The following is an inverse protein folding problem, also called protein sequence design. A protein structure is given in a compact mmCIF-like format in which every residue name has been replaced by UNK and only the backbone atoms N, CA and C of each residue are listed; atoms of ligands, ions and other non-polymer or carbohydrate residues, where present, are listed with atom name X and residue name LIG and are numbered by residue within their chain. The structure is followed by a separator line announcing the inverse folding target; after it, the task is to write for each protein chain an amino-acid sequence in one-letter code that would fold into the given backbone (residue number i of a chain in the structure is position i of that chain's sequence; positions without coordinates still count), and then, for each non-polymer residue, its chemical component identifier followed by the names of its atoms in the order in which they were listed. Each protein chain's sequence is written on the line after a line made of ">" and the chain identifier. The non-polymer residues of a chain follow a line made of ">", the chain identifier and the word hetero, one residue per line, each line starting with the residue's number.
data_IF_158847589501
#
_entry.id   IF_158847589501
#
_cell.length_a   1.000
_cell.length_b   1.000
_cell.length_c   1.000
_cell.angle_alpha   90.00
_cell.angle_beta   90.00
_cell.angle_gamma   90.00
#
_symmetry.space_group_name_H-M   'P 1'
#
loop_
_entity.id
_entity.type
_entity.pdbx_description
1 polymer ?
#
# COMPACT_ATOMS: atom_id res chain seq x y z
N UNK A 1 -0.23 -6.91 15.19
CA UNK A 1 1.48 -6.47 14.65
C UNK A 1 2.61 -7.77 14.00
N UNK A 2 2.55 -7.66 12.86
CA UNK A 2 4.21 -8.89 12.10
C UNK A 2 5.06 -9.02 13.46
N UNK A 3 5.57 -10.08 14.10
CA UNK A 3 6.78 -10.23 14.48
C UNK A 3 7.61 -10.81 13.77
N UNK A 4 7.36 -11.83 13.55
CA UNK A 4 8.39 -12.77 12.54
C UNK A 4 8.18 -12.88 10.81
N UNK A 5 8.92 -13.21 10.13
CA UNK A 5 8.40 -13.83 8.70
C UNK A 5 10.09 -14.26 8.62
N UNK A 6 9.76 -15.75 8.54
CA UNK A 6 10.60 -16.73 7.93
C UNK A 6 10.29 -17.25 6.56
N UNK A 7 11.28 -16.80 5.61
CA UNK A 7 10.93 -17.53 4.09
C UNK A 7 12.16 -18.70 4.30
N UNK A 8 11.85 -19.50 3.62
CA UNK A 8 12.50 -20.90 2.72
C UNK A 8 12.05 -20.88 1.80
N UNK A 9 13.31 -21.54 1.01
CA UNK A 9 13.35 -21.94 -0.44
C UNK A 9 12.53 -20.63 -1.39
N UNK A 10 12.27 -19.93 -1.64
CA UNK A 10 11.12 -18.80 -2.01
C UNK A 10 12.32 -17.76 -2.23
N UNK A 11 12.05 -16.29 -2.79
CA UNK A 11 12.76 -15.16 -3.44
C UNK A 11 14.55 -15.58 -3.52
N UNK A 12 15.00 -14.69 -2.90
CA UNK A 12 16.95 -14.50 -3.22
C UNK A 12 17.26 -15.55 -2.46
N UNK A 13 16.99 -15.48 -1.46
CA UNK A 13 18.19 -15.74 -0.13
C UNK A 13 17.36 -17.38 0.36
N UNK A 14 18.14 -18.54 0.06
CA UNK A 14 17.15 -20.12 0.38
C UNK A 14 16.78 -19.91 2.10
N UNK A 15 17.24 -19.20 2.91
CA UNK A 15 16.30 -19.30 3.61
C UNK A 15 16.79 -17.38 4.56
N UNK A 16 15.67 -16.86 4.37
CA UNK A 16 15.38 -15.53 5.57
C UNK A 16 14.38 -15.10 6.45
N UNK A 17 14.92 -14.58 7.52
CA UNK A 17 14.32 -14.63 9.09
C UNK A 17 14.52 -13.30 9.22
N UNK A 18 13.14 -12.72 9.07
CA UNK A 18 12.74 -10.80 9.44
C UNK A 18 12.52 -10.83 10.84
N UNK A 19 12.32 -10.45 11.85
CA UNK A 19 12.07 -10.02 13.63
C UNK A 19 12.03 -8.45 12.76
N UNK A 20 10.82 -8.09 13.38
CA UNK A 20 9.99 -7.08 13.04
C UNK A 20 9.76 -6.11 14.61
N UNK A 21 10.84 -4.83 14.86
CA UNK A 21 10.25 -4.35 15.49
C UNK A 21 9.08 -3.73 15.48
N UNK A 22 8.41 -2.98 16.97
CA UNK A 22 7.15 -2.62 17.13
C UNK A 22 6.17 -1.24 16.30
N UNK A 23 7.00 -0.69 15.84
CA UNK A 23 6.98 0.64 15.21
C UNK A 23 7.70 0.99 14.20
N UNK A 24 9.10 0.64 14.06
CA UNK A 24 9.48 1.49 12.90
C UNK A 24 10.67 0.65 12.07
N UNK A 25 10.37 0.15 10.88
CA UNK A 25 11.77 -1.16 10.29
C UNK A 25 12.01 -0.22 9.20
N UNK A 26 13.74 -0.03 9.47
CA UNK A 26 13.72 0.46 8.21
C UNK A 26 14.57 -0.72 7.20
N UNK A 27 14.36 -1.04 5.80
CA UNK A 27 14.67 -1.79 4.82
C UNK A 27 15.87 -1.37 3.91
N UNK A 28 17.16 -1.51 4.06
CA UNK A 28 17.86 -0.95 3.17
C UNK A 28 18.36 -2.04 1.96
N UNK A 29 19.39 -1.46 1.30
CA UNK A 29 19.43 -2.22 0.25
C UNK A 29 19.97 -1.82 -1.01
N UNK A 30 20.91 -2.94 -2.11
CA UNK A 30 20.83 -1.79 -3.57
C UNK A 30 19.56 -2.54 -4.55
N UNK A 31 19.45 -1.94 -5.01
CA UNK A 31 17.99 -2.69 -6.17
C UNK A 31 18.15 -3.86 -7.10
N UNK A 32 17.03 -4.27 -6.82
CA UNK A 32 17.09 -6.31 -7.15
C UNK A 32 16.85 -6.98 -5.59
N UNK A 33 17.34 -6.55 -4.91
CA UNK A 33 17.67 -7.32 -3.75
C UNK A 33 16.54 -7.74 -3.06
N UNK A 34 15.59 -7.33 -3.44
CA UNK A 34 13.97 -8.22 -3.02
C UNK A 34 13.19 -7.67 -1.39
N UNK A 35 13.63 -6.14 -1.70
CA UNK A 35 12.55 -5.37 -0.07
C UNK A 35 11.36 -5.46 -0.92
N UNK A 36 10.82 -4.96 -1.81
CA UNK A 36 9.55 -5.35 -2.60
C UNK A 36 9.16 -6.52 -2.14
N UNK A 37 9.54 -7.36 -2.87
CA UNK A 37 9.30 -8.93 -2.37
C UNK A 37 9.35 -9.10 -0.73
N UNK A 38 9.90 -8.49 0.04
CA UNK A 38 9.66 -8.61 1.70
C UNK A 38 8.31 -8.10 1.89
N UNK A 39 8.16 -6.91 1.48
CA UNK A 39 7.19 -5.85 1.54
C UNK A 39 5.56 -7.06 1.66
N UNK A 40 5.46 -7.57 -0.12
CA UNK A 40 4.44 -8.34 -0.68
C UNK A 40 4.34 -9.33 0.35
N UNK A 41 5.38 -9.98 0.85
CA UNK A 41 5.39 -11.34 1.67
C UNK A 41 4.78 -10.34 3.10
N UNK A 42 5.39 -9.33 3.58
CA UNK A 42 4.65 -9.25 4.96
C UNK A 42 3.25 -8.53 4.89
N UNK A 43 2.78 -8.32 3.46
CA UNK A 43 1.15 -7.66 3.11
C UNK A 43 0.67 -9.12 3.31
N UNK A 44 1.18 -9.95 2.21
CA UNK A 44 0.26 -11.41 2.14
C UNK A 44 0.26 -11.81 4.15
N UNK A 45 1.30 -12.08 4.81
CA UNK A 45 1.02 -12.34 6.18
C UNK A 45 -0.19 -11.96 6.88
N UNK A 46 -0.47 -10.65 6.69
CA UNK A 46 -0.94 -10.04 7.50
C UNK A 46 -2.52 -9.96 6.85
N UNK A 47 -2.70 -10.05 5.54
CA UNK A 47 -4.75 -10.01 4.85
C UNK A 47 -4.80 -11.13 4.54
N UNK A 48 -3.98 -12.31 3.98
CA UNK A 48 -3.96 -13.30 3.61
C UNK A 48 -4.45 -12.91 1.82
N UNK A 49 -3.70 -11.57 1.60
CA UNK A 49 -4.13 -11.65 0.09
C UNK A 49 -2.74 -11.01 -0.86
N UNK A 50 -2.79 -11.38 -1.90
CA UNK A 50 -1.27 -10.54 -2.72
C UNK A 50 -1.86 -9.04 -2.96
N UNK A 51 -1.35 -7.66 -2.82
CA UNK A 51 -1.09 -6.66 -3.40
C UNK A 51 -0.84 -6.46 -4.99
N UNK A 52 -0.18 -7.38 -5.49
CA UNK A 52 0.30 -7.71 -6.89
C UNK A 52 0.15 -9.16 -7.36
N UNK A 53 0.82 -9.17 -7.81
CA UNK A 53 1.84 -11.45 -8.06
C UNK A 53 1.57 -11.79 -6.77
N UNK A 54 1.48 -13.02 -7.03
CA UNK A 54 1.86 -14.23 -5.73
C UNK A 54 3.18 -14.91 -5.74
N UNK A 55 3.80 -14.57 -4.78
CA UNK A 55 4.68 -15.21 -4.73
C UNK A 55 5.63 -16.29 -5.08
N UNK A 56 5.85 -16.62 -6.54
CA UNK A 56 6.21 -17.70 -7.00
C UNK A 56 7.87 -18.29 -6.53
N UNK A 57 7.90 -19.42 -5.74
CA UNK A 57 9.07 -19.69 -5.55
C UNK A 57 9.42 -20.50 -6.84
N UNK A 58 10.87 -20.88 -7.32
CA UNK A 58 11.78 -21.27 -8.54
C UNK A 58 11.29 -23.09 -8.55
N UNK A 59 11.07 -23.31 -10.10
CA UNK A 59 10.73 -24.19 -10.07
C UNK A 59 11.89 -25.33 -9.45
N UNK A 60 12.88 -25.31 -9.19
CA UNK A 60 13.96 -25.96 -8.46
C UNK A 60 14.19 -26.17 -6.88
N UNK A 61 13.09 -25.26 -6.50
CA UNK A 61 13.06 -24.93 -5.33
C UNK A 61 12.09 -26.06 -4.27
N UNK A 62 12.84 -26.90 -3.34
CA UNK A 62 12.29 -28.03 -2.66
C UNK A 62 11.61 -27.15 -1.31
N UNK A 63 9.93 -27.83 -1.29
CA UNK A 63 9.51 -27.21 -0.02
C UNK A 63 9.81 -25.73 0.29
N UNK A 64 8.99 -24.74 -0.29
CA UNK A 64 8.88 -23.59 -0.05
C UNK A 64 8.22 -23.39 0.44
N UNK A 65 8.52 -22.64 1.48
CA UNK A 65 7.68 -22.25 3.17
C UNK A 65 7.60 -20.78 3.48
N UNK A 66 6.21 -20.38 3.54
CA UNK A 66 6.21 -19.29 4.88
C UNK A 66 5.59 -19.28 6.01
N UNK A 67 6.75 -18.63 6.91
CA UNK A 67 6.63 -18.77 8.15
C UNK A 67 6.16 -17.45 9.08
N UNK A 68 5.24 -17.32 9.63
CA UNK A 68 5.44 -16.08 10.11
C UNK A 68 4.38 -16.26 11.58
N UNK A 69 4.50 -15.04 12.27
CA UNK A 69 4.29 -14.72 13.61
C UNK A 69 3.38 -13.35 13.47
N UNK A 70 1.73 -13.58 13.80
CA UNK A 70 1.24 -12.06 13.81
C UNK A 70 0.94 -11.97 15.23
N UNK A 71 1.51 -10.79 16.31
CA UNK A 71 0.26 -10.61 17.69
C UNK A 71 -0.58 -9.86 17.57
N UNK A 72 -1.85 -10.35 17.29
CA UNK A 72 -3.20 -10.27 18.05
C UNK A 72 -3.30 -9.28 19.15
N UNK A 73 -4.53 -9.42 19.60
CA UNK A 73 -4.84 -8.56 21.28
C UNK A 73 -4.81 -9.49 22.12
N UNK A 74 -4.84 -11.14 21.76
CA UNK A 74 -5.12 -12.00 22.74
C UNK A 74 -4.21 -12.96 22.72
N UNK A 75 -3.74 -13.11 23.37
CA UNK A 75 -2.75 -14.28 23.76
C UNK A 75 -1.12 -14.60 23.07
N UNK A 76 -0.47 -15.37 23.33
CA UNK A 76 0.55 -15.69 22.51
C UNK A 76 0.62 -16.34 21.33
N UNK A 77 0.95 -15.40 20.25
CA UNK A 77 1.20 -15.23 18.73
C UNK A 77 1.85 -16.88 18.59
N UNK A 78 0.96 -17.51 18.07
CA UNK A 78 1.29 -18.92 17.30
C UNK A 78 2.08 -18.91 16.06
N UNK A 79 3.19 -19.50 15.91
CA UNK A 79 3.08 -19.29 14.12
C UNK A 79 2.29 -20.16 13.31
N UNK A 80 2.58 -19.39 12.27
CA UNK A 80 1.68 -19.72 11.17
C UNK A 80 2.71 -20.41 9.88
N UNK A 81 2.01 -21.23 9.08
CA UNK A 81 2.79 -22.22 8.28
C UNK A 81 2.51 -22.27 7.39
N UNK A 82 2.62 -21.42 6.10
CA UNK A 82 2.26 -22.30 4.86
C UNK A 82 3.40 -22.47 3.60
N UNK A 83 3.21 -24.07 3.45
CA UNK A 83 3.50 -24.75 2.66
C UNK A 83 2.94 -24.53 1.00
N UNK A 84 4.02 -23.99 -0.11
CA UNK A 84 3.54 -23.49 -1.55
C UNK A 84 2.70 -24.95 -2.25
N UNK A 85 1.98 -24.79 -2.40
CA UNK A 85 0.97 -25.91 -3.61
C UNK A 85 1.28 -25.67 -4.78
N UNK A 86 1.88 -26.96 -5.60
CA UNK A 86 2.49 -26.93 -7.04
C UNK A 86 1.15 -27.16 -7.99
N UNK A 87 0.48 -27.81 -7.82
CA UNK A 87 -0.78 -28.13 -8.60
C UNK A 87 -1.81 -27.30 -8.45
N UNK A 88 -1.50 -26.29 -8.06
CA UNK A 88 -3.00 -24.89 -7.86
C UNK A 88 -2.17 -23.76 -7.93
N UNK A 89 -0.77 -23.49 -7.70
CA UNK A 89 0.47 -22.38 -7.50
C UNK A 89 0.05 -21.41 -5.97
N UNK A 90 -0.65 -22.20 -4.96
CA UNK A 90 -0.91 -21.62 -3.92
C UNK A 90 -0.24 -21.54 -2.82
N UNK A 91 -0.91 -21.12 -1.68
CA UNK A 91 0.07 -20.58 -0.71
C UNK A 91 -1.14 -21.00 0.56
N UNK A 92 -1.58 -22.31 0.39
CA UNK A 92 -2.40 -22.44 1.71
C UNK A 92 -2.37 -22.12 2.88
N UNK A 93 -3.52 -21.82 3.99
CA UNK A 93 -3.34 -21.67 5.19
C UNK A 93 -4.14 -22.27 6.21
N UNK A 94 -4.06 -22.91 6.75
CA UNK A 94 -5.26 -23.93 7.76
C UNK A 94 -6.18 -22.81 8.59
N UNK A 95 -5.40 -22.08 8.70
CA UNK A 95 -6.37 -21.14 9.32
C UNK A 95 -7.56 -20.08 8.87
N UNK A 96 -8.80 -20.33 9.35
CA UNK A 96 -9.72 -19.95 8.53
C UNK A 96 -10.28 -18.87 8.14
N UNK A 97 -9.16 -17.85 9.66
CA UNK A 97 -9.12 -16.39 8.77
C UNK A 97 -7.69 -15.45 9.01
N UNK A 98 -7.52 -14.58 8.15
CA UNK A 98 -6.59 -13.49 8.62
C UNK A 98 -6.34 -13.65 10.01
N UNK A 99 -5.34 -12.91 10.26
CA UNK A 99 -5.45 -12.57 11.67
C UNK A 99 -5.68 -10.92 11.33
N UNK A 100 -5.77 -10.39 12.97
CA UNK A 100 -6.47 -9.58 12.71
C UNK A 100 -5.28 -7.71 13.60
N UNK A 101 -4.66 -7.52 12.17
CA UNK A 101 -3.54 -6.72 12.73
C UNK A 101 -4.21 -5.25 12.96
N UNK A 102 -5.24 -5.01 12.94
CA UNK A 102 -5.89 -4.04 12.43
C UNK A 102 -5.85 -3.01 11.26
N UNK A 103 -6.08 -2.06 10.12
CA UNK A 103 -6.03 -1.40 9.62
C UNK A 103 -4.25 -1.89 8.96
N UNK A 104 -4.23 -2.40 7.52
CA UNK A 104 -2.69 -2.71 6.81
C UNK A 104 -3.07 -1.94 5.37
N UNK A 105 -2.30 -0.64 5.34
CA UNK A 105 -1.57 0.09 3.94
C UNK A 105 -0.19 -0.38 3.97
N UNK A 106 0.03 -0.66 2.40
CA UNK A 106 0.50 -0.75 1.48
C UNK A 106 1.05 0.33 0.33
N UNK A 107 1.63 1.13 0.88
CA UNK A 107 2.25 2.37 -0.62
C UNK A 107 3.08 1.30 -1.70
N UNK A 108 3.02 1.35 -2.78
CA UNK A 108 3.76 0.51 -3.78
C UNK A 108 4.29 1.65 -4.59
N UNK A 109 5.55 1.23 -4.86
CA UNK A 109 6.62 1.97 -5.76
C UNK A 109 6.06 2.32 -7.16
N UNK A 110 4.95 1.93 -7.87
CA UNK A 110 4.34 2.23 -9.01
C UNK A 110 3.27 3.47 -8.70
N UNK A 111 3.16 4.00 -6.92
CA UNK A 111 2.54 4.99 -6.40
C UNK A 111 0.75 4.33 -6.43
N UNK A 112 0.64 3.10 -6.79
CA UNK A 112 -0.71 2.67 -6.21
C UNK A 112 -0.43 2.50 -4.80
N UNK A 113 -1.63 1.88 -4.29
CA UNK A 113 -1.64 1.83 -2.90
C UNK A 113 -2.91 0.36 -2.55
N UNK A 114 -2.42 -0.29 -1.48
CA UNK A 114 -3.56 -1.08 -1.04
C UNK A 114 -3.86 -1.00 0.46
N UNK A 115 -5.11 -1.20 0.55
CA UNK A 115 -5.96 -1.31 1.53
C UNK A 115 -6.43 -2.79 2.24
N UNK A 116 -6.22 -2.93 3.72
CA UNK A 116 -7.18 -4.00 3.97
C UNK A 116 -7.51 -3.48 5.23
N UNK A 117 -8.90 -3.05 5.65
CA UNK A 117 -10.03 -2.76 6.39
C UNK A 117 -10.39 -4.13 7.01
N UNK A 118 -10.29 -4.30 8.61
CA UNK A 118 -10.76 -5.68 8.83
C UNK A 118 -12.19 -5.63 9.68
N UNK A 119 -12.65 -3.85 9.19
CA UNK A 119 -14.86 -3.55 9.50
C UNK A 119 -14.82 -4.41 8.02
N UNK A 120 -13.99 -4.34 6.99
CA UNK A 120 -14.74 -4.52 5.54
C UNK A 120 -14.91 -6.13 4.90
N UNK A 121 -12.87 -6.45 5.07
CA UNK A 121 -12.52 -7.55 4.38
C UNK A 121 -12.46 -8.62 5.47
N UNK A 122 -12.22 -8.19 6.79
CA UNK A 122 -12.19 -9.85 7.89
C UNK A 122 -13.60 -10.75 7.01
N UNK A 123 -14.57 -10.31 7.49
CA UNK A 123 -15.65 -11.03 7.50
C UNK A 123 -16.07 -11.56 5.50
N UNK A 124 -15.38 -12.58 5.11
CA UNK A 124 -15.80 -12.70 3.67
C UNK A 124 -16.70 -13.48 3.43
N UNK A 125 -17.64 -13.90 4.24
CA UNK A 125 -19.17 -14.42 4.08
C UNK A 125 -20.48 -13.40 2.91
N UNK A 126 -20.06 -12.46 2.69
CA UNK A 126 -20.56 -11.56 1.82
C UNK A 126 -19.76 -11.34 0.39
N UNK A 127 -20.25 -11.94 -0.62
CA UNK A 127 -19.92 -12.18 -1.80
C UNK A 127 -19.57 -10.87 -2.61
N UNK A 128 -20.34 -9.37 -2.26
CA UNK A 128 -19.71 -8.35 -2.25
C UNK A 128 -19.09 -7.14 -2.12
N UNK A 129 -18.10 -8.28 -1.52
CA UNK A 129 -16.94 -7.82 -0.26
C UNK A 129 -15.49 -8.00 -1.21
N UNK A 130 -14.75 -7.29 -1.59
CA UNK A 130 -13.36 -7.61 -1.86
C UNK A 130 -12.83 -8.05 -0.64
N UNK A 131 -11.57 -8.95 -0.85
CA UNK A 131 -10.90 -9.69 -0.04
C UNK A 131 -9.89 -8.47 0.40
N UNK A 132 -9.18 -7.42 -0.68
CA UNK A 132 -8.58 -5.99 -0.16
C UNK A 132 -9.43 -5.00 -1.05
N UNK A 133 -8.42 -3.99 -0.54
CA UNK A 133 -9.00 -2.88 -1.93
C UNK A 133 -7.15 -2.49 -2.59
N UNK A 134 -7.38 -2.52 -3.76
CA UNK A 134 -5.89 -2.01 -4.70
C UNK A 134 -6.18 -1.04 -5.45
N UNK A 135 -5.51 -0.41 -5.12
CA UNK A 135 -5.80 0.95 -6.23
C UNK A 135 -4.17 1.54 -6.99
N UNK A 136 -4.69 1.53 -8.38
CA UNK A 136 -3.75 1.51 -9.42
C UNK A 136 -3.40 2.86 -8.98
N UNK A 137 -2.38 3.57 -9.92
CA UNK A 137 -1.34 5.26 -9.57
C UNK A 137 -2.68 6.07 -9.92
N UNK A 138 -3.01 5.76 -11.40
CA UNK A 138 -3.96 6.42 -12.07
C UNK A 138 -5.17 6.83 -11.00
N UNK A 139 -5.97 5.58 -10.23
CA UNK A 139 -7.24 5.56 -9.93
C UNK A 139 -6.86 7.04 -8.64
N UNK A 140 -5.56 6.81 -7.97
CA UNK A 140 -5.62 7.38 -6.86
C UNK A 140 -6.10 8.59 -7.53
N UNK A 141 -4.96 8.98 -8.56
CA UNK A 141 -5.21 10.64 -9.00
C UNK A 141 -6.09 11.30 -9.80
N UNK A 142 -7.03 10.27 -10.28
CA UNK A 142 -7.64 10.41 -10.87
C UNK A 142 -9.01 10.10 -11.45
N UNK A 143 -8.78 8.97 -10.17
CA UNK A 143 -10.51 8.74 -9.37
C UNK A 143 -10.37 7.19 -9.94
N UNK A 144 -11.82 6.35 -9.61
CA UNK A 144 -12.05 4.90 -9.75
C UNK A 144 -13.77 5.29 -10.28
N UNK A 145 -13.94 4.71 -11.06
CA UNK A 145 -15.00 4.42 -12.33
C UNK A 145 -15.41 2.59 -12.04
N UNK A 146 -16.51 2.05 -11.28
CA UNK A 146 -16.61 0.66 -11.76
C UNK A 146 -18.04 1.04 -12.14
N UNK A 147 -18.13 0.11 -12.75
CA UNK A 147 -19.60 -0.31 -13.92
C UNK A 147 -20.42 1.20 -14.32
N UNK A 148 -19.18 2.10 -15.24
CA UNK A 148 -20.20 3.17 -15.51
C UNK A 148 -20.41 4.38 -13.75
N UNK A 149 -20.13 3.88 -12.84
CA UNK A 149 -20.17 4.68 -11.76
C UNK A 149 -18.94 5.27 -11.02
N UNK A 150 -19.48 6.72 -10.92
CA UNK A 150 -18.13 7.03 -10.11
C UNK A 150 -18.13 6.33 -8.39
N UNK A 151 -16.85 6.49 -8.36
CA UNK A 151 -17.01 5.64 -7.00
C UNK A 151 -15.85 6.25 -6.27
N UNK A 152 -15.09 6.81 -6.67
CA UNK A 152 -13.99 8.10 -5.79
C UNK A 152 -13.78 9.11 -7.02
N UNK A 153 -13.43 10.65 -6.78
CA UNK A 153 -12.80 11.07 -7.55
C UNK A 153 -11.62 11.63 -7.79
N UNK A 154 -10.93 10.80 -7.07
CA UNK A 154 -9.49 10.86 -7.05
C UNK A 154 -8.83 12.41 -6.24
N UNK A 155 -7.57 12.23 -6.28
CA UNK A 155 -6.79 13.10 -5.25
C UNK A 155 -6.40 14.65 -6.21
N UNK A 156 -6.57 14.75 -7.02
CA UNK A 156 -6.73 15.56 -8.10
C UNK A 156 -7.64 16.51 -7.66
N UNK A 157 -8.84 15.80 -7.54
CA UNK A 157 -10.48 17.13 -7.66
C UNK A 157 -10.69 16.55 -6.23
N UNK A 158 -10.08 15.39 -5.61
CA UNK A 158 -10.23 16.20 -3.87
C UNK A 158 -9.81 17.22 -3.62
N UNK A 159 -8.61 17.08 -4.04
CA UNK A 159 -7.63 18.30 -3.56
C UNK A 159 -8.08 19.90 -3.68
N UNK A 160 -8.58 20.27 -4.67
CA UNK A 160 -9.12 21.36 -5.26
C UNK A 160 -10.20 20.93 -4.54
N UNK A 161 -11.30 20.42 -4.11
CA UNK A 161 -12.56 20.19 -3.98
C UNK A 161 -12.25 20.65 -2.65
N UNK A 162 -11.18 20.04 -1.13
CA UNK A 162 -11.10 20.48 0.09
C UNK A 162 -10.33 21.87 -0.10
N UNK A 163 -9.56 22.48 -0.69
CA UNK A 163 -8.78 23.65 -0.74
C UNK A 163 -9.73 24.98 -0.56
N UNK A 164 -10.72 24.86 -1.80
CA UNK A 164 -11.46 25.55 -2.35
C UNK A 164 -12.67 25.91 -0.99
N UNK A 165 -13.45 24.39 -1.02
CA UNK A 165 -14.12 24.59 0.86
C UNK A 165 -13.76 24.47 1.89
N UNK A 166 -11.94 24.51 2.28
CA UNK A 166 -12.08 25.05 3.43
C UNK A 166 -12.37 23.60 4.41
N UNK A 167 -12.10 22.26 3.50
CA UNK A 167 -12.53 21.59 4.54
C UNK A 167 -11.83 20.77 5.49
N UNK A 168 -11.29 19.92 6.18
CA UNK A 168 -10.86 19.71 7.40
C UNK A 168 -9.97 18.51 6.95
N UNK A 169 -10.16 18.07 6.07
CA UNK A 169 -9.64 17.09 4.78
C UNK A 169 -8.10 17.96 4.41
N UNK A 170 -8.32 19.46 3.82
CA UNK A 170 -7.58 20.26 3.00
C UNK A 170 -6.01 20.68 4.12
N UNK A 171 -6.58 20.55 5.77
CA UNK A 171 -5.94 20.79 6.69
C UNK A 171 -4.88 19.21 7.16
N UNK A 172 -5.15 18.50 6.76
CA UNK A 172 -4.50 17.32 7.03
C UNK A 172 -3.33 16.82 5.95
N UNK A 173 -3.69 17.35 4.77
CA UNK A 173 -2.96 17.30 3.36
C UNK A 173 -1.86 18.34 3.72
N UNK A 174 -2.33 19.58 4.05
CA UNK A 174 -0.94 20.78 4.39
C UNK A 174 -0.13 20.10 5.00
N UNK A 175 -0.56 19.83 6.42
CA UNK A 175 0.56 18.96 7.19
C UNK A 175 0.91 17.88 6.86
N UNK A 176 0.56 16.97 6.10
CA UNK A 176 1.21 16.11 5.23
C UNK A 176 2.68 16.54 4.42
N UNK A 177 2.31 17.74 3.62
CA UNK A 177 3.06 18.21 2.53
C UNK A 177 4.08 18.81 3.59
N UNK A 178 3.82 19.60 4.63
CA UNK A 178 4.55 19.91 5.63
C UNK A 178 5.70 19.11 6.63
N UNK A 179 4.99 17.87 6.28
CA UNK A 179 5.71 16.80 7.42
C UNK A 179 6.85 15.84 6.66
N UNK A 180 6.18 15.86 4.93
CA UNK A 180 7.38 15.40 3.78
C UNK A 180 8.40 15.99 3.15
N UNK A 181 8.22 17.31 3.35
CA UNK A 181 8.72 18.49 2.99
C UNK A 181 10.35 18.10 3.67
N UNK A 182 11.29 18.57 2.43
CA UNK A 182 12.38 18.63 2.74
C UNK A 182 12.60 19.95 3.78
N UNK A 183 13.70 20.05 4.47
CA UNK A 183 13.69 21.21 5.84
C UNK A 183 14.40 22.53 4.98
N UNK A 184 15.43 22.23 3.73
CA UNK A 184 15.69 23.59 2.84
C UNK A 184 14.34 24.12 1.70
N UNK A 185 13.55 23.18 1.55
CA UNK A 185 12.43 23.88 0.81
C UNK A 185 10.95 23.03 0.67
N UNK A 186 10.63 23.85 1.89
CA UNK A 186 8.86 23.70 2.39
C UNK A 186 7.91 23.58 1.36
N UNK A 187 7.16 22.29 1.12
CA UNK A 187 6.30 22.24 0.38
C UNK A 187 4.83 22.90 0.48
N UNK A 188 4.29 23.43 -0.49
CA UNK A 188 3.05 23.93 0.60
C UNK A 188 2.07 23.71 -0.90
N UNK A 189 0.66 23.72 -0.10
CA UNK A 189 -0.49 23.76 -1.20
C UNK A 189 -0.59 25.34 -2.13
N UNK A 190 -0.64 24.87 -3.67
CA UNK A 190 -0.84 26.50 -4.35
C UNK A 190 -1.80 26.34 -4.26
N UNK A 191 -2.30 27.84 -5.44
CA UNK A 191 -3.92 28.23 -5.53
C UNK A 191 -3.99 27.09 -7.00
N UNK A 192 -5.27 26.67 -7.34
CA UNK A 192 -5.70 25.76 -8.40
C UNK A 192 -5.52 26.93 -9.58
N UNK A 193 -5.22 25.77 -10.68
CA UNK A 193 -4.93 26.54 -11.62
C UNK A 193 -5.47 25.47 -12.83
N UNK A 194 -5.92 26.15 -14.16
CA UNK A 194 -6.41 25.96 -15.29
C UNK A 194 -5.15 25.36 -15.89
N UNK A 195 -4.71 23.95 -16.40
CA UNK A 195 -3.36 23.92 -17.21
C UNK A 195 -3.72 23.79 -18.66
N UNK A 196 -5.15 23.49 -19.17
CA UNK A 196 -5.24 23.73 -20.62
C UNK A 196 -6.53 24.44 -20.93
N UNK A 197 -6.65 25.12 -22.24
CA UNK A 197 -7.26 25.53 -22.51
C UNK A 197 -8.61 24.81 -23.08
N UNK A 198 -9.70 24.70 -22.74
CA UNK A 198 -11.07 23.65 -23.03
C UNK A 198 -10.86 22.60 -21.45
N UNK A 199 -9.92 22.24 -20.95
CA UNK A 199 -10.31 21.82 -19.54
C UNK A 199 -11.16 22.51 -18.91
N UNK A 200 -12.54 21.54 -17.90
CA UNK A 200 -13.38 22.36 -17.51
C UNK A 200 -13.29 22.31 -16.27
N UNK A 201 -11.56 22.10 -15.56
CA UNK A 201 -11.03 22.10 -14.35
C UNK A 201 -10.37 22.77 -14.20
N UNK A 202 -9.77 23.13 -12.52
CA UNK A 202 -8.75 23.35 -12.47
C UNK A 202 -7.86 22.26 -11.89
N UNK A 203 -6.68 22.34 -11.71
CA UNK A 203 -5.85 21.52 -10.89
C UNK A 203 -5.06 21.59 -9.81
N UNK A 204 -4.56 20.55 -9.26
CA UNK A 204 -3.76 21.20 -7.41
C UNK A 204 -2.54 21.12 -8.25
N UNK A 205 -1.73 22.76 -7.34
CA UNK A 205 -0.43 22.90 -7.54
C UNK A 205 0.10 22.85 -6.07
N UNK A 206 1.81 22.94 -6.33
CA UNK A 206 2.93 22.84 -5.28
C UNK A 206 3.18 24.02 -5.36
N UNK A 207 3.41 24.68 -4.38
CA UNK A 207 4.40 25.84 -4.04
C UNK A 207 5.64 25.46 -3.63
N UNK A 208 6.97 25.21 -4.30
CA UNK A 208 8.17 24.77 -3.74
C UNK A 208 9.00 26.77 -4.20
N UNK A 209 9.35 26.71 -3.24
CA UNK A 209 10.06 28.34 -2.76
C UNK A 209 9.15 29.46 -3.24
N UNK A 210 9.75 30.10 -4.70
CA UNK A 210 8.60 31.33 -5.18
C UNK A 210 7.99 30.61 -6.36
N UNK A 211 7.92 28.80 -7.04
CA UNK A 211 7.41 28.96 -8.22
C UNK A 211 6.25 28.12 -7.31
N UNK A 212 4.98 28.10 -9.03
CA UNK A 212 3.88 27.39 -8.53
C UNK A 212 4.13 26.33 -9.53
N UNK A 213 4.34 25.00 -8.89
CA UNK A 213 4.11 23.86 -10.04
C UNK A 213 2.97 22.58 -9.92
N UNK A 214 2.23 22.60 -10.97
CA UNK A 214 1.06 21.66 -11.45
C UNK A 214 1.88 20.63 -10.78
N UNK A 215 0.69 19.55 -9.85
CA UNK A 215 1.28 18.32 -8.95
C UNK A 215 1.55 17.18 -9.91
N UNK A 216 0.79 17.25 -11.21
CA UNK A 216 0.68 16.24 -12.53
C UNK A 216 2.45 16.66 -13.08
N UNK A 217 2.78 17.47 -13.08
CA UNK A 217 3.93 17.89 -13.38
C UNK A 217 5.28 17.65 -12.61
N UNK A 218 4.68 17.28 -11.60
CA UNK A 218 5.94 17.45 -10.27
C UNK A 218 6.46 15.86 -10.46
N UNK A 219 7.81 16.10 -9.81
CA UNK A 219 9.00 15.14 -10.36
C UNK A 219 8.24 13.66 -9.00
N UNK A 220 8.58 12.53 -9.42
CA UNK A 220 8.26 11.65 -8.19
C UNK A 220 9.33 11.73 -6.87
N UNK A 221 10.12 12.98 -6.81
CA UNK A 221 11.18 13.07 -6.35
C UNK A 221 10.67 13.98 -4.77
N UNK A 222 9.60 14.78 -5.46
CA UNK A 222 8.55 15.62 -4.87
C UNK A 222 7.34 15.35 -3.95
#
# INVERSE_FOLDING_TARGET
>A
MLKTLHLKNIGLAPDLRVDWAPRLNLITGDNGLGKSFLLDLAWWALTRTWAGMAALPPAASKNPQIEYVVQGKAGEAKPVVSKFRRSDETWPVDAKRPPMPGIVVYIRIDGGFSVWDPARNYWRSDPGRPAAYHFAAHEVWEGLDVGGQRVCEGLERDWVNWQEGRKPQFKALEEALRVLSPVAEPLRAGPPQRLFIGEGRDRPTLLIGSQTVPVALASAGV
#
